data_IF_880090419545
#
_entry.id   IF_880090419545
#
_cell.length_a   1.000
_cell.length_b   1.000
_cell.length_c   1.000
_cell.angle_alpha   90.00
_cell.angle_beta   90.00
_cell.angle_gamma   90.00
#
_symmetry.space_group_name_H-M   'P 1'
#
loop_
_entity.id
_entity.type
_entity.pdbx_description
1 polymer ?
#
# COMPACT_ATOMS: atom_id res chain seq x y z
N UNK A 1 43.12 -36.73 12.11
CA UNK A 1 43.00 -35.47 12.99
C UNK A 1 41.86 -35.00 12.10
N UNK A 2 40.79 -34.62 12.41
CA UNK A 2 39.64 -33.73 11.48
C UNK A 2 39.47 -33.88 10.00
N UNK A 3 38.42 -35.11 9.59
CA UNK A 3 36.83 -34.81 10.16
C UNK A 3 36.15 -33.87 8.82
N UNK A 4 35.02 -34.62 8.01
CA UNK A 4 34.16 -35.61 8.41
C UNK A 4 33.65 -36.02 7.03
N UNK A 5 32.86 -36.94 6.84
CA UNK A 5 32.29 -38.01 5.90
C UNK A 5 30.48 -37.37 5.94
N UNK A 6 30.19 -37.37 4.70
CA UNK A 6 28.92 -37.71 4.82
C UNK A 6 27.97 -38.00 3.13
N UNK A 7 27.79 -39.53 3.21
CA UNK A 7 27.09 -39.67 1.92
C UNK A 7 25.60 -39.51 2.08
N UNK A 8 25.12 -39.27 1.11
CA UNK A 8 23.73 -39.88 0.72
C UNK A 8 22.41 -40.30 1.65
N UNK A 9 21.30 -39.50 2.20
CA UNK A 9 20.24 -40.27 2.82
C UNK A 9 19.42 -39.86 0.73
N UNK A 10 19.46 -41.10 0.31
CA UNK A 10 17.66 -41.08 0.06
C UNK A 10 16.48 -41.85 0.92
N UNK A 11 15.59 -42.10 0.88
CA UNK A 11 14.42 -43.23 0.88
C UNK A 11 14.28 -43.31 2.62
N UNK A 12 13.25 -42.41 2.63
CA UNK A 12 11.49 -43.21 3.15
C UNK A 12 10.56 -42.14 3.80
N UNK A 13 9.47 -42.24 3.83
CA UNK A 13 8.08 -42.76 4.38
C UNK A 13 7.92 -41.56 5.28
N UNK A 14 6.98 -40.36 5.45
CA UNK A 14 5.66 -40.52 5.30
C UNK A 14 4.72 -39.44 4.53
N UNK A 15 3.50 -40.17 3.93
CA UNK A 15 2.23 -39.56 3.78
C UNK A 15 2.12 -38.65 4.65
N UNK A 16 1.72 -37.86 5.52
CA UNK A 16 0.66 -37.36 6.09
C UNK A 16 -0.60 -36.51 4.76
N UNK A 17 -1.26 -37.43 4.27
CA UNK A 17 -2.57 -37.23 3.95
C UNK A 17 -3.38 -36.81 5.08
N UNK A 18 -3.45 -35.64 5.93
CA UNK A 18 -4.35 -35.39 6.73
C UNK A 18 -5.04 -34.46 5.74
N UNK A 19 -6.27 -35.30 4.85
CA UNK A 19 -7.65 -35.66 5.56
C UNK A 19 -7.95 -34.44 6.30
N UNK A 20 -7.99 -33.29 5.71
CA UNK A 20 -8.78 -32.41 6.20
C UNK A 20 -10.26 -32.36 6.03
N UNK A 21 -10.37 -34.08 7.05
CA UNK A 21 -11.97 -33.87 6.69
C UNK A 21 -12.11 -32.75 7.87
N UNK A 22 -13.24 -31.68 7.42
CA UNK A 22 -13.63 -30.50 8.04
C UNK A 22 -14.43 -31.11 9.70
N UNK A 23 -13.50 -30.87 10.25
CA UNK A 23 -14.08 -30.85 11.47
C UNK A 23 -15.09 -29.64 11.74
N UNK A 24 -16.09 -29.64 11.79
CA UNK A 24 -17.12 -28.11 11.32
C UNK A 24 -17.36 -28.54 13.21
N UNK A 25 -16.22 -28.02 13.91
CA UNK A 25 -16.42 -27.44 14.94
C UNK A 25 -17.84 -26.52 15.15
N UNK A 26 -18.56 -26.89 16.24
CA UNK A 26 -19.98 -26.10 16.39
C UNK A 26 -19.52 -24.64 16.79
N UNK A 27 -19.71 -23.96 15.50
CA UNK A 27 -19.13 -22.81 15.47
C UNK A 27 -20.04 -21.54 16.56
N UNK A 28 -19.19 -21.05 17.42
CA UNK A 28 -20.34 -20.32 18.01
C UNK A 28 -20.78 -18.98 17.83
N UNK A 29 -21.92 -18.46 18.30
CA UNK A 29 -22.52 -17.27 17.92
C UNK A 29 -21.37 -16.77 17.49
N UNK A 30 -20.42 -15.86 18.03
CA UNK A 30 -19.46 -15.31 17.56
C UNK A 30 -19.14 -15.31 15.96
N UNK A 31 -18.53 -16.57 16.00
CA UNK A 31 -18.10 -16.97 14.48
C UNK A 31 -19.15 -16.66 13.67
N UNK A 32 -19.83 -17.39 14.07
CA UNK A 32 -20.97 -17.34 12.90
C UNK A 32 -21.22 -15.61 12.31
N UNK A 33 -21.54 -14.78 13.53
CA UNK A 33 -21.32 -13.82 13.27
C UNK A 33 -20.04 -12.91 12.36
N UNK A 34 -18.72 -13.17 12.93
CA UNK A 34 -17.66 -13.08 11.88
C UNK A 34 -17.49 -13.81 10.44
N UNK A 35 -18.19 -14.85 10.23
CA UNK A 35 -18.16 -15.56 9.34
C UNK A 35 -19.42 -15.03 8.31
N UNK A 36 -20.42 -14.95 8.88
CA UNK A 36 -21.26 -13.99 7.70
C UNK A 36 -20.94 -12.30 7.37
N UNK A 37 -20.14 -11.41 8.31
CA UNK A 37 -19.57 -10.34 7.52
C UNK A 37 -18.57 -10.57 6.56
N UNK A 38 -17.16 -11.50 6.48
CA UNK A 38 -16.42 -11.67 5.99
C UNK A 38 -16.63 -11.84 4.41
N UNK A 39 -18.11 -13.47 4.55
CA UNK A 39 -18.38 -13.59 2.82
C UNK A 39 -19.34 -12.41 2.45
N UNK A 40 -19.94 -11.33 3.38
CA UNK A 40 -20.33 -9.98 2.56
C UNK A 40 -19.32 -8.98 2.18
N UNK A 41 -18.16 -9.61 3.02
CA UNK A 41 -17.25 -8.43 2.45
C UNK A 41 -16.70 -9.49 1.92
N UNK A 42 -15.91 -10.38 1.57
CA UNK A 42 -15.03 -10.80 0.08
C UNK A 42 -16.02 -11.23 -0.83
N UNK A 43 -17.49 -10.78 -0.69
CA UNK A 43 -17.97 -11.16 -1.89
C UNK A 43 -17.92 -13.35 -2.27
N UNK A 44 -18.28 -13.56 -1.30
CA UNK A 44 -18.20 -15.23 -1.24
C UNK A 44 -19.45 -15.68 -1.74
N UNK A 45 -20.84 -14.91 -1.15
CA UNK A 45 -22.18 -15.61 -1.59
C UNK A 45 -22.77 -14.51 -2.06
N UNK A 46 -23.85 -14.15 -2.95
CA UNK A 46 -24.60 -13.23 -3.22
C UNK A 46 -25.68 -12.69 -1.84
N UNK A 47 -26.10 -11.69 -1.42
CA UNK A 47 -26.90 -10.79 -0.55
C UNK A 47 -28.04 -12.35 -0.40
N UNK A 48 -28.45 -12.73 -1.93
CA UNK A 48 -29.82 -13.47 -1.68
C UNK A 48 -29.69 -15.23 -0.89
N UNK A 49 -28.37 -15.64 -1.30
CA UNK A 49 -27.86 -16.53 -0.62
C UNK A 49 -27.68 -16.84 0.60
N UNK A 50 -27.26 -15.51 1.18
CA UNK A 50 -26.82 -15.07 2.53
C UNK A 50 -28.32 -15.11 3.44
N UNK A 51 -29.14 -14.53 2.80
CA UNK A 51 -30.78 -14.36 3.60
C UNK A 51 -31.19 -15.68 3.87
N UNK A 52 -31.18 -16.55 2.52
CA UNK A 52 -31.25 -17.98 2.59
C UNK A 52 -30.74 -19.29 4.34
N UNK A 53 -29.12 -18.81 4.20
CA UNK A 53 -28.88 -19.21 5.30
C UNK A 53 -29.44 -18.34 6.76
N UNK A 54 -29.74 -17.05 6.54
CA UNK A 54 -30.14 -16.07 7.82
C UNK A 54 -31.22 -16.32 8.32
N UNK A 55 -31.82 -16.30 9.55
CA UNK A 55 -32.68 -16.65 10.38
C UNK A 55 -34.14 -15.45 10.07
N UNK A 56 -34.18 -14.77 9.03
CA UNK A 56 -34.91 -14.22 8.25
C UNK A 56 -36.38 -15.38 8.20
N UNK A 57 -37.69 -14.41 8.80
CA UNK A 57 -39.00 -14.96 8.65
C UNK A 57 -39.18 -14.97 7.12
N UNK A 58 -39.94 -16.68 7.20
CA UNK A 58 -40.49 -16.95 6.12
C UNK A 58 -41.63 -16.32 5.37
N UNK A 59 -42.07 -15.38 6.25
CA UNK A 59 -43.33 -14.37 6.24
C UNK A 59 -43.02 -12.85 5.63
N UNK A 60 -41.32 -12.52 5.78
CA UNK A 60 -40.95 -11.67 5.03
C UNK A 60 -41.16 -11.63 3.32
N UNK A 61 -42.34 -10.72 3.38
CA UNK A 61 -42.67 -10.18 1.72
C UNK A 61 -41.58 -9.81 0.92
N UNK A 62 -41.72 -10.20 -0.27
CA UNK A 62 -40.52 -9.96 -1.09
C UNK A 62 -39.84 -8.54 -1.14
N UNK A 63 -40.89 -8.06 -0.82
CA UNK A 63 -40.52 -5.92 -1.29
C UNK A 63 -39.49 -5.83 0.41
N UNK A 64 -39.80 -6.27 1.07
CA UNK A 64 -38.79 -6.48 2.55
C UNK A 64 -37.31 -7.27 2.22
N UNK A 65 -37.58 -8.43 1.56
CA UNK A 65 -36.58 -9.22 1.94
C UNK A 65 -35.42 -8.29 0.58
N UNK A 66 -35.92 -8.24 -0.43
CA UNK A 66 -35.36 -7.52 -1.37
C UNK A 66 -34.28 -5.83 -1.04
N UNK A 67 -35.30 -5.61 0.25
CA UNK A 67 -34.39 -4.02 0.67
C UNK A 67 -33.66 -4.37 1.83
N UNK A 68 -33.70 -5.79 2.48
CA UNK A 68 -32.86 -6.06 3.45
C UNK A 68 -31.57 -6.75 2.52
N UNK A 69 -31.77 -7.33 1.21
CA UNK A 69 -30.57 -7.50 0.54
C UNK A 69 -29.99 -6.74 -0.12
N UNK A 70 -30.54 -5.65 -0.43
CA UNK A 70 -29.73 -4.34 -0.94
C UNK A 70 -29.04 -3.49 0.14
N UNK A 71 -29.58 -3.94 1.22
CA UNK A 71 -28.71 -3.32 2.37
C UNK A 71 -27.36 -3.77 2.73
N UNK A 72 -27.59 -5.30 2.52
CA UNK A 72 -26.33 -5.98 3.02
C UNK A 72 -25.36 -5.92 1.65
N UNK A 73 -25.94 -6.08 0.51
CA UNK A 73 -24.91 -5.54 -0.58
C UNK A 73 -24.12 -4.12 -0.57
N UNK A 74 -24.94 -3.19 0.08
CA UNK A 74 -24.32 -1.88 0.60
C UNK A 74 -23.13 -1.96 1.58
N UNK A 75 -23.63 -2.59 2.71
CA UNK A 75 -22.51 -2.95 4.05
C UNK A 75 -21.61 -3.75 3.37
N UNK A 76 -21.25 -4.75 2.16
CA UNK A 76 -20.80 -5.69 1.75
C UNK A 76 -19.16 -4.97 0.92
N UNK A 77 -19.90 -3.93 -0.04
CA UNK A 77 -18.95 -2.80 -0.49
C UNK A 77 -18.40 -1.75 0.24
N UNK A 78 -18.95 -1.07 1.22
CA UNK A 78 -18.93 -0.28 2.75
C UNK A 78 -17.36 -1.53 3.59
N UNK A 79 -17.54 -2.53 3.41
CA UNK A 79 -16.46 -3.78 4.20
C UNK A 79 -15.61 -3.52 3.11
N UNK A 80 -15.95 -3.70 1.50
CA UNK A 80 -14.15 -3.83 0.89
C UNK A 80 -13.73 -2.78 0.73
N UNK A 81 -14.92 -1.61 0.81
CA UNK A 81 -14.13 -0.20 -0.05
C UNK A 81 -13.07 0.30 0.99
N UNK A 82 -13.38 0.26 2.15
CA UNK A 82 -12.61 0.79 2.96
C UNK A 82 -11.68 -0.85 4.23
N UNK A 83 -11.48 -2.11 3.05
CA UNK A 83 -10.80 -2.91 3.84
C UNK A 83 -10.64 -3.28 5.06
N UNK A 84 -11.95 -3.31 5.48
CA UNK A 84 -12.15 -3.64 6.73
C UNK A 84 -10.96 -4.96 7.76
N UNK A 85 -10.47 -5.26 8.49
CA UNK A 85 -10.10 -6.07 9.20
C UNK A 85 -10.83 -5.90 10.69
N UNK A 86 -12.40 -7.61 10.79
CA UNK A 86 -12.72 -7.91 11.40
C UNK A 86 -12.69 -8.40 12.64
N UNK A 87 -12.91 -8.27 14.15
CA UNK A 87 -12.91 -9.40 14.74
C UNK A 87 -13.80 -9.24 15.89
N UNK A 88 -14.49 -10.04 16.51
CA UNK A 88 -15.05 -10.33 17.77
C UNK A 88 -14.87 -9.47 18.79
N UNK A 89 -16.07 -8.58 19.29
CA UNK A 89 -15.49 -8.11 20.36
C UNK A 89 -16.08 -8.31 21.51
N UNK A 90 -17.61 -8.28 21.36
CA UNK A 90 -18.47 -8.81 22.61
C UNK A 90 -19.37 -10.09 22.29
N UNK A 91 -19.55 -10.75 23.08
CA UNK A 91 -20.55 -11.84 22.76
C UNK A 91 -21.65 -11.41 24.03
N UNK A 92 -23.03 -11.94 23.71
CA UNK A 92 -23.63 -12.25 25.14
C UNK A 92 -24.90 -12.88 24.44
N UNK A 93 -24.98 -14.26 25.13
CA UNK A 93 -25.82 -15.61 24.70
C UNK A 93 -27.12 -15.29 25.71
N UNK A 94 -28.43 -15.82 25.60
CA UNK A 94 -29.53 -15.81 26.07
C UNK A 94 -30.53 -16.65 25.39
N UNK A 95 -30.30 -17.92 25.77
CA UNK A 95 -31.07 -19.21 25.45
C UNK A 95 -30.59 -19.32 24.20
N UNK A 96 -31.63 -20.27 22.92
CA UNK A 96 -31.45 -19.89 21.86
C UNK A 96 -30.80 -18.71 20.87
N UNK A 97 -30.79 -17.24 21.60
CA UNK A 97 -30.73 -16.08 21.21
C UNK A 97 -29.12 -15.59 21.31
N UNK A 98 -28.76 -14.99 20.73
CA UNK A 98 -27.48 -13.97 21.02
C UNK A 98 -27.39 -12.84 20.38
N UNK A 99 -26.38 -12.23 21.06
CA UNK A 99 -25.66 -10.71 20.25
C UNK A 99 -24.77 -11.11 20.33
N UNK A 100 -23.88 -10.61 19.27
CA UNK A 100 -22.58 -10.23 19.21
C UNK A 100 -21.89 -8.60 18.19
N UNK A 101 -20.74 -8.39 19.05
CA UNK A 101 -20.51 -7.14 18.44
C UNK A 101 -18.97 -7.71 17.62
N UNK A 102 -19.11 -7.25 16.78
CA UNK A 102 -17.62 -7.28 15.72
C UNK A 102 -17.15 -5.96 15.32
N UNK A 103 -15.82 -5.60 16.00
CA UNK A 103 -15.09 -4.19 15.64
C UNK A 103 -14.43 -4.66 14.31
N UNK A 104 -14.34 -3.21 13.36
CA UNK A 104 -13.86 -3.55 12.49
C UNK A 104 -12.71 -2.43 12.12
N UNK A 105 -11.54 -2.41 11.86
CA UNK A 105 -10.09 -1.47 11.59
C UNK A 105 -9.94 -1.55 10.63
N UNK A 106 -10.05 -0.41 9.55
CA UNK A 106 -9.55 -0.13 7.92
C UNK A 106 -7.75 -0.29 8.43
N UNK A 107 -7.86 -1.37 6.95
CA UNK A 107 -6.15 -1.56 6.81
C UNK A 107 -5.68 -0.29 5.95
N UNK A 108 -6.70 0.42 5.36
CA UNK A 108 -6.53 1.92 4.50
C UNK A 108 -6.20 2.94 5.22
N UNK A 109 -6.96 3.28 6.47
CA UNK A 109 -6.97 4.23 7.21
C UNK A 109 -6.71 3.74 9.09
N UNK A 110 -6.07 3.93 9.54
CA UNK A 110 -6.16 3.03 11.03
C UNK A 110 -7.08 3.67 11.90
N UNK A 111 -7.10 5.33 11.56
CA UNK A 111 -8.28 5.99 12.65
C UNK A 111 -10.08 5.85 12.06
N UNK A 112 -10.01 4.70 10.91
CA UNK A 112 -11.16 4.68 10.17
C UNK A 112 -11.94 3.23 10.80
N UNK A 113 -12.41 3.24 11.98
CA UNK A 113 -13.04 2.37 12.56
C UNK A 113 -14.48 1.98 12.63
N UNK A 114 -14.95 1.10 13.18
CA UNK A 114 -16.59 0.82 13.20
C UNK A 114 -16.55 -0.37 14.04
N UNK A 115 -17.93 -0.46 14.53
CA UNK A 115 -18.32 -1.63 15.45
C UNK A 115 -20.12 -2.37 14.71
N UNK A 116 -20.05 -3.47 14.31
CA UNK A 116 -21.10 -3.72 13.89
C UNK A 116 -21.83 -4.84 14.77
N UNK A 117 -23.07 -5.13 15.10
CA UNK A 117 -24.23 -5.21 16.00
C UNK A 117 -24.38 -6.11 15.16
N UNK A 118 -24.84 -8.04 15.63
CA UNK A 118 -25.70 -8.81 14.74
C UNK A 118 -26.29 -9.86 15.88
N UNK A 119 -27.60 -9.55 15.68
CA UNK A 119 -28.27 -10.86 15.97
C UNK A 119 -28.01 -12.14 15.93
N UNK A 120 -28.28 -13.47 16.58
CA UNK A 120 -27.97 -14.81 16.27
C UNK A 120 -29.35 -15.48 17.14
N UNK A 121 -29.70 -17.19 16.33
CA UNK A 121 -30.33 -17.44 16.63
C UNK A 121 -29.86 -18.85 16.49
N UNK A 122 -30.13 -19.91 17.21
CA UNK A 122 -29.89 -21.29 17.27
C UNK A 122 -30.75 -21.78 16.24
N UNK A 123 -30.03 -22.38 15.37
CA UNK A 123 -30.76 -23.61 14.42
C UNK A 123 -30.97 -25.38 14.87
N UNK A 124 -31.04 -25.61 15.68
CA UNK A 124 -30.82 -26.93 16.77
C UNK A 124 -29.46 -27.49 15.78
N UNK A 125 -29.78 -28.31 15.80
CA UNK A 125 -28.42 -29.04 14.84
C UNK A 125 -27.51 -28.29 13.67
N UNK A 126 -28.62 -27.18 13.44
CA UNK A 126 -28.01 -26.41 11.98
C UNK A 126 -27.17 -25.25 12.33
N UNK A 127 -26.55 -25.20 14.03
CA UNK A 127 -25.75 -23.91 14.71
C UNK A 127 -26.66 -22.41 14.19
N UNK A 128 -25.58 -21.52 14.20
CA UNK A 128 -26.04 -20.13 14.96
C UNK A 128 -26.20 -19.63 13.46
N UNK A 129 -27.81 -19.27 13.51
CA UNK A 129 -27.60 -18.41 12.06
C UNK A 129 -28.03 -16.86 12.51
N UNK A 130 -27.63 -16.02 11.47
CA UNK A 130 -27.65 -14.79 11.83
C UNK A 130 -28.91 -13.51 11.35
N UNK A 131 -29.22 -12.53 12.57
CA UNK A 131 -30.27 -12.14 12.06
C UNK A 131 -29.93 -11.14 10.94
N UNK A 132 -30.70 -10.95 9.39
CA UNK A 132 -29.96 -10.54 8.25
C UNK A 132 -30.12 -8.73 8.32
N UNK A 133 -30.85 -8.05 9.29
CA UNK A 133 -30.95 -6.96 9.57
C UNK A 133 -30.13 -6.48 10.95
N UNK A 134 -28.71 -5.71 10.80
CA UNK A 134 -28.07 -5.11 11.26
C UNK A 134 -28.46 -4.75 12.93
N UNK A 135 -27.88 -5.29 14.01
CA UNK A 135 -28.38 -4.82 15.39
C UNK A 135 -29.67 -4.80 15.59
N UNK A 136 -30.35 -5.67 15.15
CA UNK A 136 -32.27 -6.44 15.53
C UNK A 136 -32.19 -7.23 14.84
N UNK A 137 -33.29 -7.83 15.92
CA UNK A 137 -33.90 -9.28 15.48
C UNK A 137 -35.07 -8.38 14.51
N UNK A 138 -35.56 -7.92 14.02
CA UNK A 138 -36.61 -7.55 13.25
C UNK A 138 -36.91 -8.06 11.90
N UNK A 139 -37.92 -8.72 11.99
CA UNK A 139 -37.92 -9.66 11.02
C UNK A 139 -37.40 -11.34 10.97
N UNK A 140 -37.09 -11.59 12.00
CA UNK A 140 -36.84 -13.20 12.57
C UNK A 140 -38.04 -13.23 13.22
N UNK A 141 -38.69 -14.67 12.76
CA UNK A 141 -39.52 -15.47 13.29
C UNK A 141 -39.57 -15.95 14.65
N UNK A 142 -39.81 -14.90 15.82
CA UNK A 142 -39.81 -15.21 17.30
C UNK A 142 -40.83 -16.16 17.63
N UNK A 143 -42.21 -16.58 16.76
CA UNK A 143 -43.04 -17.53 16.74
C UNK A 143 -44.59 -16.85 17.99
N UNK A 144 -44.57 -15.59 17.85
CA UNK A 144 -45.55 -14.89 18.30
C UNK A 144 -45.15 -15.10 20.00
N UNK A 145 -43.94 -15.75 20.21
CA UNK A 145 -43.87 -15.60 21.94
C UNK A 145 -43.10 -14.36 22.78
N UNK A 146 -43.82 -13.79 23.15
CA UNK A 146 -43.77 -12.50 24.49
C UNK A 146 -42.34 -12.53 24.73
N UNK A 147 -42.07 -13.96 25.28
CA UNK A 147 -41.40 -13.90 26.28
C UNK A 147 -39.85 -13.99 25.37
N UNK A 148 -39.85 -14.21 23.92
CA UNK A 148 -38.54 -14.20 23.25
C UNK A 148 -38.27 -13.14 22.47
N UNK A 149 -39.50 -11.86 22.01
CA UNK A 149 -39.64 -10.63 21.80
C UNK A 149 -38.86 -9.91 22.97
N UNK A 150 -38.96 -10.20 24.19
CA UNK A 150 -38.81 -9.67 25.36
C UNK A 150 -37.44 -9.66 25.22
N UNK A 151 -36.80 -11.10 25.06
CA UNK A 151 -35.36 -11.41 25.67
C UNK A 151 -34.62 -10.93 23.94
N UNK A 152 -35.11 -10.92 22.83
CA UNK A 152 -34.67 -9.96 21.28
C UNK A 152 -34.50 -8.63 21.77
N UNK A 153 -35.59 -8.02 22.27
CA UNK A 153 -35.80 -6.49 23.01
C UNK A 153 -34.00 -6.17 23.90
N UNK A 154 -34.23 -6.61 24.75
CA UNK A 154 -32.94 -6.92 25.73
C UNK A 154 -31.96 -6.89 25.23
N UNK A 155 -31.34 -8.14 24.26
CA UNK A 155 -30.80 -8.21 23.29
C UNK A 155 -30.35 -7.11 22.51
N UNK A 156 -31.19 -6.33 21.99
CA UNK A 156 -31.02 -5.07 20.68
C UNK A 156 -30.44 -3.76 21.92
N UNK A 157 -31.09 -4.03 22.93
CA UNK A 157 -30.77 -2.72 23.79
C UNK A 157 -29.39 -3.38 23.93
N UNK A 158 -28.35 -4.22 24.17
CA UNK A 158 -27.49 -4.18 24.90
C UNK A 158 -26.17 -4.67 23.77
N UNK A 159 -26.54 -4.52 22.50
CA UNK A 159 -25.89 -4.65 21.08
C UNK A 159 -26.03 -3.16 20.97
N UNK A 160 -26.67 -1.85 20.94
CA UNK A 160 -27.08 -0.62 21.00
C UNK A 160 -25.62 -0.20 22.54
N UNK A 161 -25.83 -0.32 23.09
CA UNK A 161 -24.95 0.40 24.27
C UNK A 161 -23.61 -0.38 24.05
N UNK A 162 -23.07 -1.82 23.75
CA UNK A 162 -22.17 -1.90 23.84
C UNK A 162 -21.46 -1.62 22.14
N UNK A 163 -22.46 -1.49 21.21
CA UNK A 163 -21.51 -0.80 19.74
C UNK A 163 -20.88 0.74 20.10
N UNK A 164 -21.25 1.46 21.15
CA UNK A 164 -20.96 2.88 21.65
C UNK A 164 -19.71 2.22 22.47
N UNK A 165 -19.98 1.76 23.09
CA UNK A 165 -18.92 1.81 24.42
C UNK A 165 -17.30 0.85 23.43
N UNK A 166 -17.58 -0.05 22.77
CA UNK A 166 -16.44 -0.88 21.49
C UNK A 166 -16.06 0.22 20.74
N UNK A 167 -16.71 1.16 20.08
CA UNK A 167 -16.05 2.10 19.32
C UNK A 167 -15.22 3.29 19.72
N UNK A 168 -15.98 3.71 21.12
CA UNK A 168 -14.87 4.49 21.83
C UNK A 168 -13.47 4.31 21.87
N UNK A 169 -13.67 2.55 22.81
CA UNK A 169 -12.70 1.98 22.71
C UNK A 169 -11.93 1.51 22.11
N UNK A 170 -12.26 1.42 20.86
CA UNK A 170 -11.71 1.33 19.59
C UNK A 170 -10.86 2.38 18.58
N UNK A 171 -11.39 3.28 18.76
CA UNK A 171 -10.78 4.46 18.79
C UNK A 171 -9.60 5.07 19.38
N UNK A 172 -9.91 4.84 20.72
CA UNK A 172 -8.71 5.15 21.77
C UNK A 172 -7.80 4.45 21.66
N UNK A 173 -8.25 3.34 21.75
CA UNK A 173 -7.50 1.85 21.08
C UNK A 173 -6.07 2.28 19.97
N UNK A 174 -6.88 2.78 18.75
CA UNK A 174 -5.88 3.07 17.34
C UNK A 174 -5.56 4.07 17.66
N UNK A 175 -5.93 5.32 18.30
CA UNK A 175 -5.55 6.11 18.15
C UNK A 175 -4.14 6.34 19.32
N UNK A 176 -4.20 5.76 20.49
CA UNK A 176 -2.88 5.41 21.19
C UNK A 176 -1.87 4.74 20.49
N UNK A 177 -2.15 3.64 20.02
CA UNK A 177 -1.59 3.13 18.83
C UNK A 177 -0.36 4.00 17.59
N UNK A 178 -1.30 4.39 17.05
CA UNK A 178 -0.93 5.34 16.49
C UNK A 178 0.07 6.26 16.59
N UNK A 179 -0.55 7.20 17.95
CA UNK A 179 0.87 8.01 18.69
C UNK A 179 1.90 7.18 19.11
N UNK A 180 1.71 6.51 19.88
CA UNK A 180 2.89 5.53 19.83
C UNK A 180 4.12 4.92 19.16
N UNK A 181 3.50 4.98 17.73
CA UNK A 181 4.16 4.67 16.93
C UNK A 181 4.80 5.66 16.27
N UNK A 182 4.83 6.99 16.52
CA UNK A 182 5.05 8.26 15.99
C UNK A 182 5.77 9.08 16.88
N UNK A 183 5.31 8.37 17.94
CA UNK A 183 6.87 9.02 19.40
C UNK A 183 8.02 7.96 18.71
N UNK A 184 7.80 6.78 18.23
CA UNK A 184 9.14 5.60 18.15
C UNK A 184 9.93 6.21 16.90
N UNK A 185 9.34 7.37 15.93
CA UNK A 185 9.67 7.57 14.74
C UNK A 185 10.10 8.94 14.83
N UNK A 186 9.78 9.91 16.14
CA UNK A 186 10.26 11.11 16.52
C UNK A 186 11.98 11.20 16.26
N UNK A 187 12.55 10.43 17.01
CA UNK A 187 14.29 11.08 16.96
C UNK A 187 15.05 10.80 15.71
N UNK A 188 14.27 10.22 14.50
CA UNK A 188 14.88 9.66 13.32
C UNK A 188 14.14 10.85 12.64
N UNK A 189 13.09 11.20 12.89
CA UNK A 189 12.11 12.85 12.33
C UNK A 189 13.36 13.84 12.62
N UNK A 190 13.43 14.43 13.80
CA UNK A 190 13.88 15.24 14.55
C UNK A 190 15.57 15.43 13.76
N UNK A 191 16.22 14.06 13.60
CA UNK A 191 17.73 14.19 12.98
C UNK A 191 17.50 14.65 11.46
N UNK A 192 16.27 14.57 10.98
CA UNK A 192 16.19 14.49 9.34
C UNK A 192 15.71 16.15 9.60
N UNK A 193 15.16 16.57 10.42
CA UNK A 193 14.62 17.97 10.23
C UNK A 193 16.07 19.37 10.62
N UNK A 194 16.89 18.93 10.22
CA UNK A 194 18.04 19.63 10.50
C UNK A 194 18.44 20.32 9.80
N UNK A 195 17.87 19.72 8.13
CA UNK A 195 18.40 20.10 6.77
C UNK A 195 17.02 20.27 6.00
N UNK A 196 17.06 20.76 5.22
CA UNK A 196 15.46 20.88 4.29
C UNK A 196 15.75 19.53 3.48
N UNK A 197 17.12 19.51 2.64
CA UNK A 197 16.99 18.45 1.50
C UNK A 197 16.76 17.23 2.47
N UNK A 198 17.48 17.03 3.64
CA UNK A 198 17.12 15.45 4.73
C UNK A 198 16.12 15.47 5.25
N UNK A 199 15.19 16.60 5.41
CA UNK A 199 13.91 16.31 5.83
C UNK A 199 13.19 15.71 4.69
N UNK A 200 13.29 16.43 2.92
CA UNK A 200 12.17 15.42 1.86
C UNK A 200 12.81 14.21 2.28
N UNK A 201 14.00 13.89 2.11
CA UNK A 201 14.63 12.54 1.51
C UNK A 201 13.70 11.69 3.04
N UNK A 202 13.96 11.69 3.84
CA UNK A 202 13.30 11.04 5.13
C UNK A 202 12.05 10.89 4.98
N UNK A 203 11.25 11.94 4.32
CA UNK A 203 9.35 11.72 3.89
C UNK A 203 9.56 10.64 2.95
N UNK A 204 10.35 11.29 1.79
CA UNK A 204 10.04 10.81 0.29
C UNK A 204 10.38 8.51 1.19
N UNK A 205 11.35 8.28 1.99
CA UNK A 205 11.66 6.75 2.49
C UNK A 205 10.76 6.66 3.04
N UNK A 206 9.87 7.34 4.16
CA UNK A 206 9.17 7.10 4.92
C UNK A 206 7.53 6.59 4.02
N UNK A 207 7.43 7.42 2.69
CA UNK A 207 6.42 7.13 1.81
C UNK A 207 6.27 5.75 0.98
N UNK A 208 7.85 5.24 0.65
CA UNK A 208 8.49 4.47 0.01
C UNK A 208 8.21 2.99 1.17
N UNK A 209 8.49 2.82 2.23
CA UNK A 209 8.35 2.23 3.25
C UNK A 209 6.61 1.85 3.30
N UNK A 210 5.70 2.95 3.07
CA UNK A 210 4.24 2.67 3.67
C UNK A 210 3.76 3.14 4.91
N UNK A 211 5.62 3.96 5.55
CA UNK A 211 5.39 4.14 7.01
C UNK A 211 4.47 5.51 7.52
N UNK A 212 3.37 4.95 7.52
CA UNK A 212 2.10 6.50 8.03
C UNK A 212 2.89 6.60 9.18
N UNK A 213 3.16 6.72 10.51
CA UNK A 213 3.64 7.63 11.90
C UNK A 213 4.81 8.34 11.20
N UNK A 214 6.00 7.63 10.45
CA UNK A 214 6.78 8.31 10.84
C UNK A 214 6.55 10.07 9.15
N UNK A 215 6.14 9.68 8.17
CA UNK A 215 5.20 10.21 7.16
C UNK A 215 4.59 11.67 7.50
N UNK A 216 4.12 11.42 8.68
CA UNK A 216 2.91 12.13 9.58
C UNK A 216 4.17 12.75 10.40
N UNK A 217 4.80 12.34 11.41
CA UNK A 217 5.57 12.95 12.24
C UNK A 217 6.93 14.27 11.39
N UNK A 218 7.52 13.15 10.37
CA UNK A 218 8.48 14.34 9.51
C UNK A 218 7.23 15.64 8.73
N UNK A 219 5.53 15.86 8.61
CA UNK A 219 5.69 16.72 8.15
C UNK A 219 5.04 17.69 9.51
N UNK A 220 5.41 17.09 11.14
CA UNK A 220 5.29 18.11 11.76
C UNK A 220 4.09 18.63 12.48
N UNK A 221 2.94 17.80 12.10
CA UNK A 221 1.55 18.57 12.24
C UNK A 221 0.86 17.58 13.19
N UNK A 222 1.42 16.85 14.12
CA UNK A 222 0.82 15.77 15.22
C UNK A 222 0.91 16.23 16.24
N UNK A 223 1.10 17.18 17.43
CA UNK A 223 1.34 17.47 18.52
C UNK A 223 -0.21 17.28 19.19
N UNK A 224 -0.12 16.48 20.18
CA UNK A 224 -1.95 16.71 21.10
C UNK A 224 -3.05 16.00 20.64
N UNK A 225 -3.99 16.72 21.27
CA UNK A 225 -5.35 15.99 20.31
C UNK A 225 -5.49 16.30 18.20
N UNK A 226 -5.79 15.10 17.83
CA UNK A 226 -5.85 15.37 16.45
C UNK A 226 -6.98 16.39 16.45
N UNK A 227 -6.90 17.57 15.93
CA UNK A 227 -7.80 18.45 14.48
C UNK A 227 -9.13 17.80 13.93
N UNK A 228 -9.92 18.18 13.35
CA UNK A 228 -10.59 17.75 12.47
C UNK A 228 -9.57 17.62 11.05
N UNK A 229 -8.69 18.91 10.65
CA UNK A 229 -7.99 19.51 9.50
C UNK A 229 -6.62 18.16 9.58
N UNK A 230 -6.82 17.79 10.98
CA UNK A 230 -4.75 16.74 10.94
C UNK A 230 -5.93 15.36 10.86
N UNK A 231 -7.09 14.90 11.06
CA UNK A 231 -7.27 13.87 10.75
C UNK A 231 -7.73 14.16 9.33
N UNK A 232 -8.12 14.57 8.93
CA UNK A 232 -8.51 15.08 7.13
C UNK A 232 -6.97 14.51 6.50
N UNK A 233 -5.91 14.96 7.07
CA UNK A 233 -4.62 15.17 6.21
C UNK A 233 -4.43 13.38 6.66
N UNK A 234 -4.29 13.01 7.87
CA UNK A 234 -3.73 11.73 8.02
C UNK A 234 -4.46 10.93 7.08
N UNK A 235 -5.95 10.89 6.46
CA UNK A 235 -6.76 10.22 5.83
C UNK A 235 -6.30 10.07 4.30
N UNK A 236 -5.70 11.07 3.78
CA UNK A 236 -5.30 11.73 2.42
C UNK A 236 -3.71 11.15 2.41
N UNK A 237 -3.06 11.13 3.62
CA UNK A 237 -1.75 10.18 3.37
C UNK A 237 -1.74 9.10 3.64
N UNK A 238 -2.74 8.20 4.32
CA UNK A 238 -3.08 7.10 4.72
C UNK A 238 -3.31 6.40 3.17
N UNK A 239 -4.13 7.03 2.68
CA UNK A 239 -4.79 6.26 0.86
C UNK A 239 -3.49 6.87 0.31
N UNK A 240 -2.83 8.09 0.24
CA UNK A 240 -1.57 7.84 -0.67
C UNK A 240 -0.55 6.93 -0.58
N UNK A 241 0.36 6.60 0.58
CA UNK A 241 0.51 5.55 0.74
C UNK A 241 0.57 4.52 0.60
N UNK A 242 -1.00 4.02 0.36
CA UNK A 242 -1.78 2.74 -0.43
C UNK A 242 -1.70 2.40 -1.93
N UNK A 243 -1.30 3.91 -2.53
CA UNK A 243 -1.21 4.15 -4.06
C UNK A 243 -2.98 3.99 -4.18
N UNK A 244 -3.44 4.03 -2.98
CA UNK A 244 -5.36 4.02 -3.50
C UNK A 244 -6.03 5.53 -3.70
N UNK A 245 -4.83 6.52 -3.93
CA UNK A 245 -5.29 8.03 -3.99
C UNK A 245 -6.04 8.00 -5.54
N UNK A 246 -7.35 8.72 -5.82
CA UNK A 246 -8.15 8.65 -7.34
C UNK A 246 -7.51 9.35 -8.14
N UNK A 247 -5.68 10.14 -8.00
CA UNK A 247 -5.18 10.72 -9.44
C UNK A 247 -3.67 10.15 -9.29
N UNK A 248 -3.66 8.71 -8.43
CA UNK A 248 -2.39 7.88 -8.84
C UNK A 248 -1.16 9.29 -8.35
N UNK A 249 -1.06 10.83 -7.91
CA UNK A 249 -0.31 11.64 -7.46
C UNK A 249 0.99 10.53 -6.57
N UNK A 250 0.34 10.00 -5.31
CA UNK A 250 1.43 9.51 -4.58
C UNK A 250 2.09 8.43 -4.82
N UNK A 251 1.81 7.85 -6.11
CA UNK A 251 2.66 6.97 -7.06
C UNK A 251 4.23 7.29 -7.05
N UNK A 252 3.98 9.20 -7.54
CA UNK A 252 5.91 9.40 -7.27
C UNK A 252 6.47 9.23 -6.24
N UNK A 253 6.24 8.85 -5.17
CA UNK A 253 6.57 9.01 -3.44
C UNK A 253 6.70 7.64 -3.40
N UNK A 254 5.69 6.53 -3.71
CA UNK A 254 5.77 5.26 -3.29
C UNK A 254 6.14 4.08 -3.89
N UNK A 255 6.42 4.01 -4.91
CA UNK A 255 6.50 3.87 -6.17
C UNK A 255 8.31 3.12 -6.56
N UNK A 256 8.05 1.84 -6.56
CA UNK A 256 10.01 1.12 -6.34
C UNK A 256 10.69 1.47 -7.66
N UNK A 257 9.67 1.29 -8.49
CA UNK A 257 10.06 1.05 -10.11
C UNK A 257 10.35 2.56 -10.27
N UNK A 258 10.60 3.70 -9.80
CA UNK A 258 11.05 5.11 -10.24
C UNK A 258 11.97 5.68 -9.28
N UNK A 259 13.03 6.56 -9.96
CA UNK A 259 14.06 7.24 -9.21
C UNK A 259 13.65 8.95 -8.98
N UNK A 260 14.18 8.91 -7.33
CA UNK A 260 13.73 9.99 -6.78
C UNK A 260 15.10 10.70 -6.28
N UNK A 261 15.14 11.93 -7.46
CA UNK A 261 16.70 12.63 -6.78
C UNK A 261 15.95 14.21 -5.87
N UNK A 262 16.88 14.31 -4.88
CA UNK A 262 16.63 15.81 -3.85
C UNK A 262 17.03 17.02 -4.53
N UNK A 263 17.09 17.32 -5.04
CA UNK A 263 17.43 19.03 -5.53
C UNK A 263 17.39 19.85 -4.50
N UNK A 264 17.81 20.58 -3.46
CA UNK A 264 17.47 21.46 -2.49
C UNK A 264 18.55 23.03 -3.30
N UNK A 265 17.91 24.13 -3.65
CA UNK A 265 17.98 24.98 -4.44
C UNK A 265 19.17 26.22 -3.19
N UNK A 266 20.07 26.80 -3.60
CA UNK A 266 20.66 28.14 -2.49
C UNK A 266 19.86 28.73 -2.73
N UNK A 267 18.96 28.91 -2.18
CA UNK A 267 17.77 30.68 -2.27
C UNK A 267 16.56 30.78 -0.95
N UNK A 268 16.78 29.89 0.27
CA UNK A 268 15.76 30.27 1.01
C UNK A 268 16.20 31.09 2.03
N UNK A 269 15.28 32.44 2.61
CA UNK A 269 15.16 32.97 3.50
C UNK A 269 15.70 32.24 5.38
N UNK A 270 16.13 32.71 6.03
CA UNK A 270 15.98 31.50 7.24
C UNK A 270 14.76 31.02 7.63
N UNK A 271 13.61 31.18 7.49
CA UNK A 271 12.13 31.15 7.89
C UNK A 271 11.26 29.83 6.45
N UNK A 272 11.68 30.05 5.53
CA UNK A 272 11.47 29.15 4.48
C UNK A 272 12.25 28.76 3.50
N UNK A 273 12.30 27.08 3.23
CA UNK A 273 13.26 26.61 1.96
C UNK A 273 12.37 25.86 0.78
N UNK A 274 12.49 25.60 -0.36
CA UNK A 274 12.39 25.38 -1.31
C UNK A 274 13.32 24.35 -1.31
N UNK A 275 12.22 22.58 -1.72
CA UNK A 275 13.31 21.29 -2.23
C UNK A 275 12.33 20.95 -3.17
N UNK A 276 12.84 20.46 -4.47
CA UNK A 276 12.19 19.71 -5.37
C UNK A 276 12.82 18.64 -5.41
N UNK A 277 11.94 17.79 -5.34
CA UNK A 277 11.60 16.56 -5.85
C UNK A 277 11.69 15.79 -7.61
N UNK A 278 12.92 15.67 -8.17
CA UNK A 278 12.89 15.34 -9.59
C UNK A 278 12.81 13.91 -9.45
N UNK A 279 11.42 13.11 -10.22
CA UNK A 279 11.42 11.80 -10.54
C UNK A 279 11.44 11.38 -12.01
N UNK A 280 12.62 10.22 -11.97
CA UNK A 280 12.39 9.28 -13.05
C UNK A 280 11.96 8.32 -13.27
N UNK A 281 10.88 8.27 -14.72
CA UNK A 281 9.79 7.27 -14.37
C UNK A 281 10.40 6.58 -15.54
N UNK A 282 10.35 5.00 -15.33
CA UNK A 282 11.15 4.30 -16.17
C UNK A 282 10.41 4.13 -17.66
N UNK A 283 9.13 4.57 -17.52
CA UNK A 283 8.44 4.39 -18.60
C UNK A 283 8.20 5.23 -19.71
N UNK A 284 8.24 4.54 -21.19
CA UNK A 284 8.70 5.47 -22.31
C UNK A 284 7.88 6.53 -22.43
N UNK A 285 8.60 7.39 -23.08
CA UNK A 285 7.95 8.91 -23.29
C UNK A 285 7.31 9.64 -22.00
N UNK A 286 7.76 9.08 -20.92
CA UNK A 286 7.46 10.22 -19.47
C UNK A 286 8.69 11.37 -19.43
N UNK A 287 8.36 12.18 -19.41
CA UNK A 287 9.50 13.25 -19.11
C UNK A 287 9.68 12.93 -17.66
N UNK A 288 11.24 13.68 -16.47
CA UNK A 288 11.24 13.95 -15.39
C UNK A 288 10.04 14.81 -15.17
N UNK A 289 9.67 14.01 -13.85
CA UNK A 289 8.26 14.71 -13.19
C UNK A 289 9.39 15.67 -11.94
N UNK A 290 8.46 16.40 -11.57
CA UNK A 290 9.08 17.31 -9.93
C UNK A 290 7.51 17.69 -9.21
N UNK A 291 8.44 17.38 -7.99
CA UNK A 291 7.08 17.87 -6.70
C UNK A 291 8.25 18.60 -5.95
N UNK A 292 7.74 20.18 -5.88
CA UNK A 292 8.23 21.20 -4.97
C UNK A 292 7.58 20.92 -4.11
N UNK A 293 8.40 20.99 -2.62
CA UNK A 293 8.24 20.86 -1.24
C UNK A 293 8.30 22.35 -1.08
N UNK A 294 7.57 22.75 -0.11
CA UNK A 294 7.84 24.04 0.68
C UNK A 294 8.14 23.73 2.31
N UNK A 295 8.86 24.19 2.69
CA UNK A 295 9.31 23.81 4.50
C UNK A 295 9.77 25.31 4.73
N UNK A 296 9.33 25.13 6.01
CA UNK A 296 9.10 25.86 7.26
C UNK A 296 9.56 25.84 8.18
N UNK A 297 10.37 27.15 9.01
CA UNK A 297 10.80 26.48 9.97
C UNK A 297 10.34 27.13 11.39
N UNK A 298 9.80 25.90 11.79
CA UNK A 298 8.93 26.56 13.24
C UNK A 298 9.23 25.50 14.51
N UNK A 299 8.96 26.18 15.55
CA UNK A 299 10.01 25.73 16.54
C UNK A 299 10.85 25.06 16.79
N UNK A 300 12.05 25.78 15.83
CA UNK A 300 13.60 25.29 15.75
C UNK A 300 13.57 23.62 14.90
N UNK A 301 12.93 23.61 14.20
CA UNK A 301 13.52 22.54 13.23
C UNK A 301 12.25 22.75 12.24
N UNK A 302 12.80 22.16 10.94
CA UNK A 302 11.68 22.00 9.37
C UNK A 302 11.10 21.41 9.44
N UNK A 303 10.07 21.84 9.42
CA UNK A 303 8.74 21.42 9.05
C UNK A 303 7.81 21.03 7.30
N UNK A 304 7.80 19.72 6.36
CA UNK A 304 7.27 19.67 5.22
C UNK A 304 5.91 20.63 5.07
N UNK A 305 5.40 21.94 4.19
CA UNK A 305 4.23 21.83 4.22
C UNK A 305 3.60 21.02 2.78
N UNK A 306 2.74 19.83 2.94
CA UNK A 306 2.42 18.78 1.90
C UNK A 306 2.19 19.55 0.92
N UNK A 307 2.63 19.36 -0.30
CA UNK A 307 2.37 20.20 -1.60
C UNK A 307 1.01 20.05 -2.09
N UNK A 308 0.10 20.62 -2.73
CA UNK A 308 -0.94 20.83 -2.79
C UNK A 308 -1.63 19.53 -3.68
N UNK A 309 -0.56 19.32 -5.04
CA UNK A 309 -0.64 17.83 -5.72
C UNK A 309 -0.84 16.57 -5.29
N UNK A 310 -0.43 16.18 -3.99
CA UNK A 310 -0.33 15.20 -2.63
C UNK A 310 -1.85 15.24 -2.20
N UNK A 311 -1.94 16.94 -1.10
CA UNK A 311 -2.95 17.03 -0.30
C UNK A 311 -4.20 16.91 -0.72
N UNK A 312 -4.38 17.01 -2.24
CA UNK A 312 -5.62 16.72 -3.31
C UNK A 312 -5.88 15.88 -4.22
N UNK A 313 -4.77 14.79 -3.94
CA UNK A 313 -5.34 14.01 -4.88
C UNK A 313 -6.26 13.23 -4.70
N UNK A 314 -6.90 13.28 -4.08
CA UNK A 314 -8.54 12.35 -3.64
C UNK A 314 -9.14 13.70 -4.26
N UNK A 315 -9.78 14.73 -4.39
CA UNK A 315 -10.37 15.84 -5.14
C UNK A 315 -10.28 15.50 -6.63
N UNK A 316 -12.06 16.25 -6.74
CA UNK A 316 -12.50 16.21 -8.51
C UNK A 316 -11.04 16.47 -9.02
N UNK A 317 -11.52 16.16 -10.72
CA UNK A 317 -10.14 16.56 -10.98
C UNK A 317 -10.03 18.07 -11.65
N UNK A 318 -10.77 18.62 -11.46
CA UNK A 318 -10.56 20.09 -12.05
C UNK A 318 -10.15 20.86 -10.95
N UNK A 319 -10.20 20.72 -9.21
CA UNK A 319 -9.38 20.72 -8.05
C UNK A 319 -8.26 20.57 -8.06
N UNK A 320 -7.68 19.08 -8.40
CA UNK A 320 -6.98 18.31 -8.53
C UNK A 320 -5.69 19.38 -9.88
N UNK A 321 -6.25 19.89 -10.41
CA UNK A 321 -5.64 20.32 -11.76
C UNK A 321 -5.25 21.85 -12.00
N UNK A 322 -6.26 22.45 -10.78
CA UNK A 322 -5.63 23.81 -9.99
C UNK A 322 -4.85 23.81 -9.29
N UNK A 323 -4.58 23.00 -8.56
CA UNK A 323 -3.54 22.97 -7.57
C UNK A 323 -2.75 22.83 -7.98
N UNK A 324 -2.10 21.58 -8.92
CA UNK A 324 -1.07 21.48 -9.70
C UNK A 324 -0.62 22.80 -10.50
N UNK A 325 -1.60 23.22 -11.31
CA UNK A 325 -1.13 24.57 -12.12
C UNK A 325 -0.72 25.62 -10.99
N UNK A 326 -1.10 25.95 -9.54
CA UNK A 326 -0.82 26.78 -8.79
C UNK A 326 0.79 26.70 -7.97
N UNK A 327 1.27 25.29 -8.07
CA UNK A 327 2.65 24.86 -7.75
C UNK A 327 3.42 24.75 -9.06
N UNK A 328 3.20 25.17 -10.19
CA UNK A 328 4.26 25.45 -10.88
C UNK A 328 4.68 26.96 -11.27
N UNK A 329 5.86 26.92 -11.39
CA UNK A 329 6.64 27.62 -12.59
C UNK A 329 7.20 27.08 -13.85
N UNK A 330 6.87 26.97 -15.12
CA UNK A 330 7.17 26.59 -15.91
C UNK A 330 8.73 26.68 -16.17
N UNK A 331 8.73 27.57 -16.44
CA UNK A 331 10.65 28.14 -16.79
C UNK A 331 11.35 27.16 -15.84
N UNK A 332 10.90 27.49 -14.68
CA UNK A 332 12.27 27.01 -13.76
C UNK A 332 12.19 25.70 -13.34
N UNK A 333 11.01 25.06 -13.50
CA UNK A 333 10.16 23.51 -13.27
C UNK A 333 11.21 22.78 -14.97
N UNK A 334 10.97 23.35 -15.53
CA UNK A 334 11.78 22.92 -17.11
C UNK A 334 12.81 22.79 -16.78
N UNK A 335 14.09 24.06 -16.44
CA UNK A 335 15.42 24.15 -15.98
C UNK A 335 15.82 23.12 -15.34
N UNK A 336 15.27 22.84 -13.63
CA UNK A 336 15.57 21.99 -13.17
C UNK A 336 15.02 20.33 -13.26
N UNK A 337 14.10 19.87 -14.29
CA UNK A 337 14.31 18.30 -14.98
C UNK A 337 15.25 18.49 -15.58
N UNK A 338 15.45 19.33 -16.47
CA UNK A 338 16.58 19.09 -17.68
C UNK A 338 18.10 18.51 -16.37
N UNK A 339 18.12 19.16 -15.18
CA UNK A 339 19.77 19.04 -14.40
C UNK A 339 19.24 17.23 -13.77
N UNK A 340 18.24 16.49 -14.04
CA UNK A 340 18.26 15.58 -13.53
C UNK A 340 19.34 14.22 -13.77
N UNK A 341 19.65 14.21 -14.79
CA UNK A 341 20.87 13.55 -14.79
C UNK A 341 21.94 13.91 -14.24
N UNK A 342 22.87 15.25 -13.81
CA UNK A 342 23.66 15.58 -13.03
C UNK A 342 23.54 15.71 -11.67
N UNK A 343 22.27 15.84 -10.69
CA UNK A 343 21.73 15.68 -9.93
C UNK A 343 22.26 14.52 -9.08
N UNK A 344 21.38 13.36 -10.03
CA UNK A 344 21.81 12.00 -9.96
C UNK A 344 22.91 11.76 -10.03
N UNK A 345 23.96 11.99 -10.79
CA UNK A 345 25.45 11.67 -10.54
C UNK A 345 26.15 12.23 -9.45
N UNK A 346 25.64 13.39 -9.14
CA UNK A 346 26.46 13.77 -8.12
C UNK A 346 25.91 12.90 -6.70
N UNK A 347 24.98 12.84 -6.52
CA UNK A 347 24.21 11.90 -5.31
C UNK A 347 24.72 10.51 -5.17
N UNK A 348 24.91 9.98 -6.63
CA UNK A 348 25.36 8.43 -6.84
C UNK A 348 26.53 8.41 -7.26
N UNK A 349 27.50 7.39 -6.86
CA UNK A 349 28.79 7.13 -7.49
C UNK A 349 28.59 5.95 -8.44
N UNK A 350 28.56 6.15 -9.78
CA UNK A 350 29.09 4.96 -10.39
C UNK A 350 29.21 3.73 -10.22
N UNK A 351 28.67 2.99 -10.95
CA UNK A 351 29.27 1.21 -10.58
C UNK A 351 29.54 1.36 -11.78
N UNK A 352 30.98 0.71 -11.85
CA UNK A 352 32.12 0.29 -12.32
C UNK A 352 32.72 -1.02 -12.20
N UNK A 353 32.93 -1.41 -13.15
CA UNK A 353 33.12 -3.57 -12.43
C UNK A 353 34.87 -3.75 -13.28
N UNK A 354 35.70 -4.32 -13.25
CA UNK A 354 37.01 -4.84 -13.38
C UNK A 354 36.51 -5.52 -14.88
N UNK A 355 35.39 -6.37 -15.12
CA UNK A 355 36.00 -6.87 -16.19
C UNK A 355 34.00 -6.73 -16.59
N UNK A 356 34.00 -6.85 -17.82
CA UNK A 356 32.56 -7.32 -18.28
C UNK A 356 31.23 -8.56 -17.92
N UNK A 357 32.46 -9.58 -17.88
CA UNK A 357 31.65 -10.68 -16.71
C UNK A 357 31.28 -10.15 -15.66
N UNK A 358 31.77 -9.03 -14.93
CA UNK A 358 31.35 -8.66 -13.59
C UNK A 358 30.31 -8.05 -13.46
N UNK A 359 30.63 -7.11 -14.49
CA UNK A 359 29.58 -5.50 -14.85
C UNK A 359 28.36 -6.71 -15.38
N UNK A 360 28.01 -7.61 -15.57
CA UNK A 360 26.48 -8.55 -16.60
C UNK A 360 25.81 -9.09 -14.81
N UNK A 361 27.12 -9.94 -14.05
CA UNK A 361 26.69 -10.48 -12.84
C UNK A 361 25.93 -9.63 -12.16
N UNK A 362 26.58 -8.55 -12.02
CA UNK A 362 26.21 -7.31 -11.12
C UNK A 362 24.48 -6.73 -11.57
N UNK A 363 24.46 -6.23 -12.78
CA UNK A 363 23.59 -5.81 -13.84
C UNK A 363 22.34 -6.76 -13.59
N UNK A 364 22.72 -8.26 -13.64
CA UNK A 364 21.60 -9.21 -13.61
C UNK A 364 21.14 -9.30 -12.35
N UNK A 365 21.63 -9.21 -11.22
CA UNK A 365 21.65 -8.93 -9.66
C UNK A 365 20.27 -7.73 -9.32
N UNK A 366 21.28 -6.76 -9.99
CA UNK A 366 20.32 -5.55 -9.71
C UNK A 366 18.75 -5.43 -10.42
N UNK A 367 18.62 -5.94 -11.03
CA UNK A 367 17.33 -6.32 -12.61
C UNK A 367 16.81 -7.43 -11.52
N UNK A 368 16.81 -8.29 -11.17
CA UNK A 368 16.38 -9.44 -10.30
C UNK A 368 15.77 -8.48 -9.10
N UNK A 369 16.74 -7.89 -8.59
CA UNK A 369 16.22 -6.98 -7.26
C UNK A 369 15.10 -5.84 -7.30
N UNK A 370 15.49 -5.51 -8.34
CA UNK A 370 14.47 -4.07 -8.79
C UNK A 370 14.46 -3.22 -8.60
N UNK A 371 16.10 -2.93 -8.19
CA UNK A 371 16.44 -1.91 -8.12
C UNK A 371 16.89 -0.42 -9.56
N UNK A 372 15.76 0.43 -9.98
CA UNK A 372 16.71 0.94 -10.58
C UNK A 372 17.27 2.31 -10.77
N UNK A 373 17.52 2.69 -9.34
CA UNK A 373 18.38 3.43 -8.81
C UNK A 373 19.90 2.76 -9.37
N UNK A 374 20.21 1.70 -8.87
CA UNK A 374 21.54 0.82 -9.25
C UNK A 374 21.83 0.38 -10.16
N UNK A 375 20.73 0.32 -11.67
CA UNK A 375 20.31 0.34 -12.25
C UNK A 375 21.13 1.11 -13.29
N UNK A 376 20.65 2.82 -12.84
CA UNK A 376 20.95 3.94 -13.24
C UNK A 376 22.46 4.37 -13.19
N UNK A 377 22.90 3.45 -12.25
CA UNK A 377 24.51 3.68 -11.96
C UNK A 377 24.96 3.59 -12.58
N UNK A 378 24.99 2.64 -13.73
CA UNK A 378 25.75 2.01 -15.03
C UNK A 378 25.75 2.97 -15.88
N UNK A 379 25.12 3.93 -16.01
CA UNK A 379 25.13 4.90 -16.79
C UNK A 379 26.15 5.24 -17.39
N UNK A 380 26.58 5.46 -18.81
CA UNK A 380 28.08 6.31 -19.48
C UNK A 380 28.35 7.58 -18.84
N UNK A 381 29.05 7.72 -17.87
CA UNK A 381 29.36 9.08 -17.46
C UNK A 381 30.59 9.86 -18.02
N UNK A 382 30.79 10.49 -19.19
CA UNK A 382 31.31 10.99 -19.85
C UNK A 382 31.82 12.58 -19.48
N UNK A 383 32.69 13.80 -19.20
CA UNK A 383 32.74 15.05 -18.95
C UNK A 383 32.97 15.24 -20.78
N UNK A 384 33.19 14.54 -21.76
CA UNK A 384 32.55 15.13 -23.14
C UNK A 384 31.41 15.13 -23.85
N UNK A 385 30.24 14.48 -22.78
CA UNK A 385 28.99 14.37 -23.23
C UNK A 385 28.22 15.08 -22.96
N UNK A 386 27.01 15.97 -23.79
CA UNK A 386 26.28 16.95 -24.30
C UNK A 386 25.36 16.29 -23.31
N UNK A 387 24.55 17.46 -22.79
CA UNK A 387 22.95 17.12 -22.23
C UNK A 387 22.56 16.39 -22.89
N UNK A 388 21.59 16.39 -24.16
CA UNK A 388 21.05 15.68 -25.02
C UNK A 388 21.76 13.79 -25.20
N UNK A 389 22.99 13.61 -24.83
CA UNK A 389 23.58 12.16 -25.20
C UNK A 389 23.96 11.90 -23.67
N UNK A 390 23.67 12.76 -22.50
CA UNK A 390 23.58 12.31 -21.24
C UNK A 390 22.05 11.80 -20.99
N UNK A 391 21.18 12.54 -21.34
CA UNK A 391 20.00 12.56 -21.18
C UNK A 391 19.35 10.66 -22.10
N UNK A 392 19.89 10.69 -23.14
CA UNK A 392 19.50 9.70 -24.23
C UNK A 392 20.41 8.29 -23.03
N UNK A 393 21.42 8.46 -22.48
CA UNK A 393 21.84 7.44 -22.16
C UNK A 393 21.33 6.91 -20.81
N UNK A 394 20.35 7.44 -20.18
CA UNK A 394 19.39 7.30 -19.00
C UNK A 394 18.26 6.76 -19.61
N UNK A 395 17.76 7.42 -20.33
CA UNK A 395 16.73 7.28 -21.07
C UNK A 395 16.79 5.34 -21.82
N UNK A 396 17.82 5.26 -22.31
CA UNK A 396 18.34 4.28 -23.36
C UNK A 396 18.24 2.48 -21.78
N UNK A 397 18.92 3.28 -20.79
CA UNK A 397 18.70 2.44 -19.44
C UNK A 397 17.15 2.39 -19.09
N UNK A 398 16.28 3.10 -18.75
CA UNK A 398 14.85 3.16 -18.70
C UNK A 398 14.14 1.99 -19.66
N UNK A 399 14.44 2.31 -21.13
CA UNK A 399 13.35 1.59 -22.04
C UNK A 399 14.19 -0.17 -22.01
N UNK A 400 15.39 0.16 -21.58
CA UNK A 400 15.31 -1.81 -21.30
C UNK A 400 15.07 -2.42 -19.78
N UNK A 401 15.23 -1.26 -18.87
CA UNK A 401 14.13 -1.91 -17.63
C UNK A 401 12.87 -1.91 -17.79
N UNK A 402 11.96 -1.50 -18.32
CA UNK A 402 11.38 -1.38 -18.58
C UNK A 402 11.04 -2.85 -19.74
N UNK A 403 11.81 -3.52 -20.40
CA UNK A 403 11.32 -4.12 -21.48
C UNK A 403 11.81 -5.21 -20.27
N UNK A 404 12.21 -5.89 -19.24
CA UNK A 404 12.46 -6.33 -18.40
C UNK A 404 11.39 -6.62 -16.84
N UNK A 405 10.99 -5.19 -16.69
CA UNK A 405 9.99 -5.43 -15.59
C UNK A 405 8.28 -5.14 -15.29
N UNK A 406 8.35 -3.92 -16.96
CA UNK A 406 6.89 -3.59 -17.18
C UNK A 406 5.97 -4.17 -18.30
N UNK A 407 6.33 -4.56 -19.09
CA UNK A 407 6.01 -5.25 -20.13
C UNK A 407 5.38 -6.10 -19.38
N UNK A 408 3.56 -6.57 -19.77
CA UNK A 408 3.05 -7.24 -18.65
C UNK A 408 3.21 -8.78 -19.30
N UNK A 409 3.99 -8.87 -20.09
CA UNK A 409 4.72 -10.23 -20.85
C UNK A 409 5.68 -10.89 -20.14
N UNK A 410 6.71 -9.68 -20.07
CA UNK A 410 7.75 -10.39 -19.33
C UNK A 410 8.36 -10.04 -17.55
N UNK A 411 7.09 -10.59 -16.96
CA UNK A 411 7.79 -11.50 -15.58
C UNK A 411 9.27 -12.63 -16.11
N UNK A 412 10.26 -11.59 -16.67
CA UNK A 412 11.58 -12.87 -16.68
C UNK A 412 12.43 -12.57 -15.55
N UNK A 413 12.46 -13.81 -15.70
CA UNK A 413 13.80 -14.61 -14.84
C UNK A 413 15.05 -14.22 -15.71
N UNK A 414 14.98 -13.08 -16.39
CA UNK A 414 15.86 -12.65 -17.19
C UNK A 414 17.27 -13.17 -16.97
N UNK A 415 18.32 -13.47 -17.54
CA UNK A 415 19.84 -14.52 -17.64
C UNK A 415 20.90 -13.86 -18.75
N UNK A 416 21.24 -13.53 -17.94
CA UNK A 416 22.94 -12.92 -18.86
C UNK A 416 23.30 -14.29 -19.57
N UNK A 417 22.87 -14.42 -20.74
CA UNK A 417 23.03 -15.57 -21.79
C UNK A 417 24.73 -15.38 -22.51
N UNK A 418 25.05 -14.19 -23.02
CA UNK A 418 26.52 -14.35 -23.45
C UNK A 418 27.07 -12.70 -23.19
N UNK A 419 28.70 -12.78 -23.24
CA UNK A 419 29.14 -11.44 -23.07
C UNK A 419 30.35 -11.56 -24.73
N UNK A 420 30.04 -10.69 -25.23
CA UNK A 420 30.20 -10.28 -26.70
C UNK A 420 31.79 -8.66 -26.51
N UNK A 421 32.64 -9.08 -26.31
CA UNK A 421 33.42 -8.33 -25.83
C UNK A 421 34.25 -7.90 -27.67
N UNK A 422 34.17 -6.22 -27.90
CA UNK A 422 35.36 -6.31 -29.12
C UNK A 422 35.41 -4.49 -28.63
N UNK A 423 37.11 -4.50 -28.50
CA UNK A 423 37.61 -3.85 -28.28
C UNK A 423 36.69 -2.78 -27.04
N UNK A 424 36.94 -1.01 -26.78
CA UNK A 424 36.47 -0.76 -26.18
C UNK A 424 35.03 -0.90 -25.96
N UNK A 425 34.54 -1.66 -26.30
CA UNK A 425 32.67 -2.22 -26.58
C UNK A 425 32.30 -3.44 -25.96
N UNK A 426 31.89 -3.85 -24.99
CA UNK A 426 30.74 -4.86 -24.83
C UNK A 426 29.54 -5.16 -24.98
N UNK A 427 28.94 -6.17 -25.49
CA UNK A 427 27.49 -6.34 -25.35
C UNK A 427 27.31 -7.35 -24.30
N UNK A 428 26.54 -7.25 -23.52
CA UNK A 428 25.21 -8.08 -22.49
C UNK A 428 24.21 -8.33 -23.17
N UNK A 429 24.45 -10.03 -23.66
CA UNK A 429 23.23 -10.71 -24.01
C UNK A 429 22.40 -10.83 -22.88
N UNK A 430 20.85 -10.85 -22.76
CA UNK A 430 20.30 -11.02 -22.44
C UNK A 430 19.25 -11.70 -22.37
N UNK A 431 18.38 -13.07 -21.74
CA UNK A 431 16.89 -13.50 -22.31
C UNK A 431 16.30 -12.59 -21.86
N UNK A 432 15.36 -12.06 -22.12
CA UNK A 432 14.30 -12.22 -21.60
C UNK A 432 12.86 -13.40 -21.60
N UNK A 433 12.46 -13.89 -21.23
CA UNK A 433 11.30 -15.08 -20.79
C UNK A 433 9.88 -14.21 -20.97
N UNK A 434 9.19 -14.66 -21.79
CA UNK A 434 7.91 -14.06 -21.72
C UNK A 434 7.40 -15.24 -21.18
N UNK A 435 6.44 -15.11 -19.88
CA UNK A 435 5.71 -15.73 -18.62
C UNK A 435 4.10 -15.71 -19.60
N UNK A 436 3.62 -14.95 -20.81
CA UNK A 436 2.71 -14.83 -21.67
C UNK A 436 2.63 -16.10 -23.18
N UNK A 437 4.08 -15.77 -23.34
CA UNK A 437 4.37 -16.90 -24.44
C UNK A 437 5.52 -17.35 -24.42
N UNK A 438 5.08 -18.73 -23.83
CA UNK A 438 6.69 -19.42 -23.55
C UNK A 438 7.42 -19.92 -24.71
N UNK A 439 6.78 -19.59 -26.16
CA UNK A 439 7.39 -19.88 -27.48
C UNK A 439 8.32 -18.60 -27.79
N UNK A 440 8.59 -17.38 -27.53
CA UNK A 440 8.84 -16.25 -27.68
C UNK A 440 10.43 -15.52 -26.91
N UNK A 441 11.13 -16.57 -27.04
CA UNK A 441 12.70 -16.07 -26.81
C UNK A 441 12.56 -14.47 -27.30
N UNK A 442 12.67 -13.40 -26.43
CA UNK A 442 13.33 -11.53 -27.07
C UNK A 442 14.73 -11.86 -26.49
N UNK A 443 15.68 -11.51 -26.95
CA UNK A 443 17.20 -11.16 -26.77
C UNK A 443 17.37 -9.91 -26.82
N UNK A 444 17.69 -9.11 -25.71
CA UNK A 444 17.91 -7.68 -25.61
C UNK A 444 19.23 -7.45 -25.25
N UNK A 445 20.25 -6.89 -26.05
CA UNK A 445 21.70 -6.57 -25.88
C UNK A 445 21.52 -5.35 -25.20
N UNK A 446 22.60 -4.81 -24.43
CA UNK A 446 23.09 -3.91 -23.27
C UNK A 446 24.12 -3.74 -23.53
N UNK A 447 24.83 -2.54 -24.23
CA UNK A 447 25.64 -1.74 -24.75
C UNK A 447 26.42 -1.26 -23.37
N UNK A 448 27.42 -1.98 -23.39
CA UNK A 448 28.77 -0.96 -22.11
C UNK A 448 29.90 -0.37 -22.53
N UNK A 449 30.22 0.39 -22.45
CA UNK A 449 31.42 1.02 -23.02
C UNK A 449 32.79 1.09 -21.83
N UNK A 450 33.70 0.74 -22.20
CA UNK A 450 34.98 1.03 -21.45
C UNK A 450 35.49 2.35 -20.88
N UNK A 451 35.85 2.56 -19.54
CA UNK A 451 36.36 3.58 -19.85
C UNK A 451 37.62 3.59 -18.97
N UNK A 452 38.26 4.69 -18.78
CA UNK A 452 39.97 4.57 -18.16
C UNK A 452 40.01 4.09 -16.49
N UNK A 453 38.91 4.02 -16.18
CA UNK A 453 38.29 3.35 -14.66
C UNK A 453 37.75 2.07 -14.51
N UNK A 454 37.72 1.37 -15.66
CA UNK A 454 36.66 0.24 -16.20
C UNK A 454 35.58 0.36 -16.50
#
# INVERSE_FOLDING_TARGET
MKGSAWLIRFVLLSIFLLGSSGQSAVAGPGNAALGFLKELRDDQRAPDELLEGSVLSRYTGIIRRSAIAQRLALLGRYLRDNRYELKISSEKRDGDLAAVTVSAVSSQDPLMVDVFGLGLRERGDGGWAVAPVLGSFDNVDLGYDRNLEQRAEALELWMGRERLVNLRALEDQVLKDLRRRMREAEPAALQAAVSPGRLVRAFTDACQRGDLPAAMVLLGQFDGDLTEKERRLQRVISLGLQGSDSRGYWNFLTRSDVVRVVVQEEGGDDLDAEVSLLIFDARRGRPVSLIRFVLLYVGKRWTIELPSGLRLSNESRETFRRALLRDQDYDEDDALRNRFEEEFERQHDPLRSASLRQAGEQIEQILRKGSLEDFLRFAYRSPNLSDSERRTAYRYLGAFWNQFHQEAKAASDGRLLDIIEHEDAGALVFQLVSTAQAERLEISPLILMRDEKG
#
